data_IF_329262521039
#
_entry.id   IF_329262521039
#
_cell.length_a   1.000
_cell.length_b   1.000
_cell.length_c   1.000
_cell.angle_alpha   90.00
_cell.angle_beta   90.00
_cell.angle_gamma   90.00
#
_symmetry.space_group_name_H-M   'P 1'
#
loop_
_entity.id
_entity.type
_entity.pdbx_description
1 polymer ?
#
# COMPACT_ATOMS: atom_id res chain seq x y z
N UNK A 1 -28.18 54.01 -14.21
CA UNK A 1 -27.49 54.46 -12.98
C UNK A 1 -26.67 52.92 -12.70
N UNK A 2 -25.49 53.47 -13.96
CA UNK A 2 -23.79 53.71 -13.14
C UNK A 2 -23.41 53.09 -12.10
N UNK A 3 -22.23 52.60 -12.27
CA UNK A 3 -20.86 51.90 -11.06
C UNK A 3 -21.46 51.39 -9.80
N UNK A 4 -20.33 50.23 -9.52
CA UNK A 4 -18.75 50.07 -9.64
C UNK A 4 -17.73 49.30 -9.74
N UNK A 5 -17.22 48.87 -10.93
CA UNK A 5 -15.86 47.81 -10.16
C UNK A 5 -15.29 48.13 -9.53
N UNK A 6 -14.67 46.67 -8.89
CA UNK A 6 -13.07 46.78 -8.37
C UNK A 6 -12.14 45.23 -8.74
N UNK A 7 -11.70 45.82 -9.30
CA UNK A 7 -10.52 45.32 -9.31
C UNK A 7 -9.02 44.60 -8.33
N UNK A 8 -9.08 43.68 -8.08
CA UNK A 8 -7.88 43.61 -7.24
C UNK A 8 -7.50 42.55 -7.81
N UNK A 9 -5.95 42.20 -8.61
CA UNK A 9 -4.79 41.22 -8.91
C UNK A 9 -4.24 40.89 -8.00
N UNK A 10 -3.73 40.27 -6.87
CA UNK A 10 -2.60 40.01 -5.83
C UNK A 10 -1.62 38.98 -6.77
N UNK A 11 -0.71 39.44 -7.82
CA UNK A 11 0.42 38.51 -7.84
C UNK A 11 1.10 38.59 -6.58
N UNK A 12 2.20 37.09 -6.26
CA UNK A 12 2.98 36.34 -5.14
C UNK A 12 4.19 36.49 -5.70
N UNK A 13 5.28 36.60 -5.32
CA UNK A 13 6.24 36.29 -6.29
C UNK A 13 7.06 35.25 -5.70
N UNK A 14 7.71 34.75 -6.57
CA UNK A 14 8.84 33.25 -6.70
C UNK A 14 10.17 33.42 -5.48
N UNK A 15 10.16 32.51 -4.55
CA UNK A 15 11.63 32.32 -3.57
C UNK A 15 12.06 31.21 -3.89
N UNK A 16 13.36 31.26 -4.67
CA UNK A 16 14.56 30.48 -5.31
C UNK A 16 15.65 30.96 -3.96
N UNK A 17 16.58 29.42 -3.66
CA UNK A 17 16.97 28.74 -3.17
C UNK A 17 17.75 28.80 -1.50
N UNK A 18 17.52 27.94 -1.18
CA UNK A 18 18.89 27.72 -0.64
C UNK A 18 19.28 26.45 -0.20
N UNK A 19 20.72 26.04 -0.27
CA UNK A 19 21.43 24.85 -0.29
C UNK A 19 22.30 24.63 0.86
N UNK A 20 22.62 22.93 0.35
CA UNK A 20 23.68 22.47 1.43
C UNK A 20 24.50 22.95 2.50
N UNK A 21 24.95 22.38 3.94
CA UNK A 21 25.90 21.71 4.01
C UNK A 21 25.83 21.03 5.67
N UNK A 22 26.45 20.19 5.27
CA UNK A 22 26.55 18.74 6.66
C UNK A 22 27.43 19.63 8.32
N UNK A 23 27.21 18.62 8.98
CA UNK A 23 28.45 18.73 9.97
C UNK A 23 28.75 17.47 10.11
N UNK A 24 30.31 16.97 10.04
CA UNK A 24 31.05 15.81 10.10
C UNK A 24 30.94 15.27 11.48
N UNK A 25 30.82 13.75 11.62
CA UNK A 25 31.50 13.50 12.38
C UNK A 25 32.85 12.37 12.13
N UNK A 26 33.81 12.59 13.52
CA UNK A 26 35.15 12.13 13.51
C UNK A 26 35.63 10.64 13.37
N UNK A 27 36.49 10.53 12.57
CA UNK A 27 37.40 9.45 13.14
C UNK A 27 37.85 8.49 13.80
N UNK A 28 37.94 7.42 13.43
CA UNK A 28 38.24 6.34 14.11
C UNK A 28 39.34 5.55 13.76
N UNK A 29 40.74 5.43 13.78
CA UNK A 29 41.84 4.79 13.67
C UNK A 29 42.13 3.70 13.50
N UNK A 30 42.15 2.90 12.32
CA UNK A 30 43.68 1.65 11.89
C UNK A 30 42.98 0.53 13.02
N UNK A 31 43.43 -0.70 12.69
CA UNK A 31 43.65 -1.79 13.05
C UNK A 31 43.93 -3.33 12.37
N UNK A 32 44.94 -3.52 11.43
CA UNK A 32 45.15 -4.99 10.46
C UNK A 32 45.65 -6.02 11.39
N UNK A 33 44.72 -7.28 10.83
CA UNK A 33 45.37 -8.54 11.08
C UNK A 33 44.82 -9.11 12.01
N UNK A 34 44.02 -10.65 11.89
CA UNK A 34 44.14 -11.52 12.55
C UNK A 34 43.04 -12.87 11.89
N UNK A 35 43.54 -14.01 11.39
CA UNK A 35 43.02 -15.15 11.29
C UNK A 35 42.46 -15.80 12.50
N UNK A 36 41.06 -16.43 12.02
CA UNK A 36 40.54 -17.53 12.78
C UNK A 36 39.90 -17.05 14.28
N UNK A 37 38.64 -17.80 14.00
CA UNK A 37 37.75 -18.45 15.30
C UNK A 37 36.13 -17.91 15.13
N UNK A 38 35.90 -19.86 14.60
CA UNK A 38 34.62 -20.27 14.72
C UNK A 38 33.95 -20.04 16.42
N UNK A 39 33.05 -19.49 16.32
CA UNK A 39 32.28 -19.32 17.81
C UNK A 39 31.19 -17.95 17.83
N UNK A 40 30.15 -17.89 17.34
CA UNK A 40 29.43 -16.80 17.60
C UNK A 40 27.51 -17.52 17.65
N UNK A 41 27.46 -17.70 18.72
CA UNK A 41 25.79 -17.58 19.01
C UNK A 41 24.86 -16.73 19.10
N UNK A 42 23.83 -17.21 18.10
CA UNK A 42 22.83 -16.05 18.91
C UNK A 42 23.09 -14.83 17.81
N UNK A 43 21.44 -15.15 16.83
CA UNK A 43 20.89 -14.05 16.60
C UNK A 43 19.45 -13.84 16.88
N UNK A 44 18.87 -13.61 18.00
CA UNK A 44 17.20 -13.38 18.15
C UNK A 44 16.73 -12.57 16.66
N UNK A 45 16.43 -13.32 15.70
CA UNK A 45 15.51 -12.27 14.56
C UNK A 45 14.63 -11.59 15.49
N UNK A 46 15.13 -10.47 15.46
CA UNK A 46 14.10 -9.09 16.42
C UNK A 46 12.82 -9.33 15.25
N UNK A 47 12.36 -9.09 15.73
CA UNK A 47 10.90 -8.64 15.41
C UNK A 47 11.51 -7.16 15.10
N UNK A 48 11.93 -6.78 14.59
CA UNK A 48 11.90 -5.28 13.40
C UNK A 48 10.20 -4.97 13.53
N UNK A 49 10.37 -3.40 13.49
CA UNK A 49 9.08 -3.04 13.30
C UNK A 49 8.27 -3.51 11.85
N UNK A 50 7.47 -3.90 11.79
CA UNK A 50 6.89 -4.47 10.56
C UNK A 50 6.58 -3.28 9.93
N UNK A 51 7.27 -3.26 8.60
CA UNK A 51 8.01 -2.19 7.69
C UNK A 51 5.91 -2.18 7.57
N UNK A 52 5.10 -0.88 7.64
CA UNK A 52 3.78 -0.79 7.97
C UNK A 52 3.85 -0.38 5.86
N UNK A 53 2.94 -0.89 5.41
CA UNK A 53 1.85 -0.22 4.63
C UNK A 53 1.73 1.45 4.77
N UNK A 54 1.28 2.26 4.32
CA UNK A 54 0.70 3.40 4.68
C UNK A 54 -0.90 3.23 5.38
N UNK A 55 -1.32 3.35 6.31
CA UNK A 55 -2.06 2.88 7.25
C UNK A 55 -3.58 3.32 6.30
N UNK A 56 -3.31 3.46 5.18
CA UNK A 56 -4.40 3.69 4.35
C UNK A 56 -4.58 3.15 3.23
N UNK A 57 -5.94 2.91 2.62
CA UNK A 57 -6.10 1.87 1.27
C UNK A 57 -7.45 2.53 0.62
N UNK A 58 -7.87 1.76 -0.18
CA UNK A 58 -9.09 1.98 -1.02
C UNK A 58 -9.54 0.31 -1.12
N UNK A 59 -10.99 0.37 -1.04
CA UNK A 59 -11.76 -0.45 -1.91
C UNK A 59 -12.54 -0.67 -3.02
N UNK A 60 -12.60 -1.13 -3.98
CA UNK A 60 -13.38 -0.22 -5.31
C UNK A 60 -14.04 -1.70 -6.01
N UNK A 61 -14.83 -1.43 -6.32
CA UNK A 61 -15.64 -2.06 -7.97
C UNK A 61 -14.84 -2.21 -8.76
N UNK A 62 -14.22 -2.94 -9.90
CA UNK A 62 -13.91 -2.76 -10.55
C UNK A 62 -14.23 -4.52 -11.72
N UNK A 63 -13.95 -4.16 -12.68
CA UNK A 63 -14.08 -5.27 -13.97
C UNK A 63 -13.31 -5.53 -14.88
N UNK A 64 -12.78 -7.26 -14.49
CA UNK A 64 -12.11 -7.89 -15.44
C UNK A 64 -12.56 -8.17 -16.70
N UNK A 65 -12.30 -7.97 -18.01
CA UNK A 65 -12.58 -8.19 -19.08
C UNK A 65 -13.29 -9.74 -19.87
N UNK A 66 -13.18 -10.63 -19.03
CA UNK A 66 -13.54 -11.69 -19.11
C UNK A 66 -14.14 -12.15 -17.74
N UNK A 67 -13.95 -11.88 -17.23
CA UNK A 67 -14.34 -12.55 -15.29
C UNK A 67 -15.08 -12.13 -14.43
N UNK A 68 -15.77 -10.96 -15.57
CA UNK A 68 -16.85 -10.38 -14.47
C UNK A 68 -16.25 -9.18 -13.50
N UNK A 69 -17.20 -8.85 -12.32
CA UNK A 69 -17.21 -7.77 -11.28
C UNK A 69 -15.95 -8.16 -10.24
N UNK A 70 -14.85 -7.74 -9.75
CA UNK A 70 -14.63 -8.18 -8.81
C UNK A 70 -14.59 -7.36 -7.62
N UNK A 71 -14.27 -7.24 -6.76
CA UNK A 71 -13.80 -6.63 -4.79
C UNK A 71 -12.23 -6.15 -4.76
N UNK A 72 -11.74 -5.18 -4.97
CA UNK A 72 -10.52 -4.89 -5.19
C UNK A 72 -9.80 -4.28 -4.07
N UNK A 73 -9.19 -4.25 -3.39
CA UNK A 73 -8.29 -3.82 -1.82
C UNK A 73 -7.35 -3.29 -2.53
N UNK A 74 -6.49 -2.25 -2.62
CA UNK A 74 -5.52 -1.38 -2.70
C UNK A 74 -4.99 -0.81 -1.38
N UNK A 75 -4.13 -1.75 -0.65
CA UNK A 75 -3.41 -1.54 0.66
C UNK A 75 -2.24 -0.77 0.98
N UNK A 76 -2.17 0.01 1.45
CA UNK A 76 -0.41 1.04 1.39
C UNK A 76 -1.14 2.47 0.87
N UNK A 77 -1.77 2.68 0.08
CA UNK A 77 -1.72 3.83 -1.22
C UNK A 77 -2.98 4.92 0.03
N UNK A 78 -2.00 6.21 -0.09
CA UNK A 78 -2.96 7.16 0.68
C UNK A 78 -4.10 7.69 -0.32
N UNK A 79 -5.39 7.63 0.55
CA UNK A 79 -6.69 7.25 -0.41
C UNK A 79 -7.34 8.39 -0.36
N UNK A 80 -7.78 8.75 -1.63
CA UNK A 80 -9.50 9.07 -2.30
C UNK A 80 -10.37 8.55 -3.47
N UNK A 81 -11.02 8.55 -3.45
CA UNK A 81 -11.68 7.88 -4.22
C UNK A 81 -11.79 8.34 -5.76
N UNK A 82 -11.09 8.00 -6.07
CA UNK A 82 -10.50 9.13 -8.22
C UNK A 82 -9.09 9.58 -8.16
N UNK A 83 -8.38 9.27 -6.91
CA UNK A 83 -6.98 9.26 -7.00
C UNK A 83 -5.88 7.97 -7.66
N UNK A 84 -5.34 7.87 -8.82
CA UNK A 84 -4.54 6.98 -9.02
C UNK A 84 -3.49 6.27 -8.09
N UNK A 85 -3.22 4.97 -7.71
CA UNK A 85 -2.54 4.94 -6.41
C UNK A 85 -0.86 5.41 -6.66
N UNK A 86 -0.44 5.61 -5.34
CA UNK A 86 0.63 6.33 -5.83
C UNK A 86 1.93 5.83 -5.95
N UNK A 87 3.62 6.23 -5.62
CA UNK A 87 4.45 5.44 -6.03
C UNK A 87 5.22 4.75 -4.68
N UNK A 88 4.29 4.93 -3.32
CA UNK A 88 4.58 3.93 -1.63
C UNK A 88 4.43 2.24 -2.38
N UNK A 89 4.64 1.21 -1.84
CA UNK A 89 4.88 -0.07 -1.79
C UNK A 89 3.81 -0.24 -1.53
N UNK A 90 2.56 -1.01 -2.03
CA UNK A 90 0.94 -1.46 -2.04
C UNK A 90 1.03 -3.02 -2.49
N UNK A 91 -0.42 -3.47 -1.54
CA UNK A 91 -0.71 -4.78 -2.05
C UNK A 91 -1.94 -4.48 -2.90
N UNK A 92 -2.28 -4.81 -3.76
CA UNK A 92 -3.48 -4.83 -4.60
C UNK A 92 -4.02 -6.46 -4.72
N UNK A 93 -5.31 -6.55 -3.76
CA UNK A 93 -5.67 -8.15 -3.60
C UNK A 93 -6.94 -7.75 -4.31
N UNK A 94 -7.62 -8.98 -4.75
CA UNK A 94 -8.79 -9.28 -6.02
C UNK A 94 -9.78 -10.26 -5.75
N UNK A 95 -10.81 -10.16 -5.80
CA UNK A 95 -11.87 -11.00 -5.01
C UNK A 95 -12.71 -11.11 -6.25
N UNK A 96 -13.00 -12.70 -6.97
CA UNK A 96 -14.12 -12.94 -7.66
C UNK A 96 -14.67 -14.12 -7.33
N UNK A 97 -16.23 -13.65 -7.55
CA UNK A 97 -16.70 -12.55 -8.20
C UNK A 97 -17.06 -11.92 -6.77
N UNK A 98 -17.04 -10.91 -6.91
CA UNK A 98 -16.80 -9.84 -5.70
C UNK A 98 -17.76 -7.83 -6.07
N UNK A 99 -18.25 -7.53 -5.10
CA UNK A 99 -18.33 -6.02 -5.00
C UNK A 99 -18.29 -5.49 -3.66
N UNK A 100 -18.24 -4.28 -3.88
CA UNK A 100 -18.32 -3.35 -2.03
C UNK A 100 -19.94 -4.07 -1.40
N UNK A 101 -20.43 -4.18 -2.44
CA UNK A 101 -21.70 -4.50 -1.80
C UNK A 101 -21.68 -5.58 -0.71
N UNK A 102 -21.31 -6.62 -0.86
CA UNK A 102 -20.31 -7.72 -0.65
C UNK A 102 -19.79 -7.33 0.99
N UNK A 103 -19.46 -6.29 1.43
CA UNK A 103 -18.69 -6.15 2.54
C UNK A 103 -19.47 -6.32 3.58
N UNK A 104 -18.53 -6.68 4.34
CA UNK A 104 -19.61 -7.50 6.12
C UNK A 104 -18.27 -7.94 6.96
N UNK A 105 -18.27 -7.70 7.90
CA UNK A 105 -18.00 -7.41 9.14
C UNK A 105 -17.84 -9.03 9.45
N UNK A 106 -15.94 -9.71 9.39
CA UNK A 106 -15.63 -11.29 9.86
C UNK A 106 -15.49 -11.89 8.22
N UNK A 107 -16.05 -11.43 7.06
CA UNK A 107 -15.40 -11.96 5.67
C UNK A 107 -14.12 -11.37 5.47
N UNK A 108 -13.10 -12.51 5.07
CA UNK A 108 -11.79 -12.69 4.94
C UNK A 108 -11.74 -13.66 3.62
N UNK A 109 -10.47 -13.37 3.10
CA UNK A 109 -10.03 -13.82 1.69
C UNK A 109 -8.52 -13.75 2.01
N UNK A 110 -7.85 -15.07 1.35
CA UNK A 110 -6.83 -15.60 1.33
C UNK A 110 -6.16 -16.06 -0.56
N UNK A 111 -5.15 -15.34 -0.13
CA UNK A 111 -4.22 -16.07 -1.79
C UNK A 111 -3.29 -16.86 -1.05
N UNK A 112 -3.14 -17.87 -2.15
CA UNK A 112 -1.54 -18.38 -1.68
C UNK A 112 -0.89 -19.04 -3.14
N UNK A 113 0.17 -18.48 -3.53
CA UNK A 113 0.92 -18.34 -5.00
C UNK A 113 1.08 -19.92 -5.37
N UNK A 114 1.16 -21.14 -4.36
CA UNK A 114 1.56 -22.43 -4.56
C UNK A 114 0.29 -23.24 -5.06
N UNK A 115 -0.94 -22.14 -4.42
CA UNK A 115 -2.19 -22.81 -5.12
C UNK A 115 -2.93 -21.50 -5.71
N UNK A 116 -3.05 -21.12 -6.75
CA UNK A 116 -3.39 -20.00 -7.29
C UNK A 116 -4.84 -20.40 -7.70
N UNK A 117 -6.09 -19.12 -7.65
CA UNK A 117 -7.05 -19.77 -7.65
C UNK A 117 -7.52 -18.59 -8.22
N UNK A 118 -9.11 -18.38 -9.01
CA UNK A 118 -9.42 -17.79 -10.25
C UNK A 118 -10.07 -16.75 -9.63
N UNK A 119 -10.36 -17.01 -7.96
CA UNK A 119 -11.41 -16.17 -7.25
C UNK A 119 -10.52 -15.71 -6.53
N UNK A 120 -9.52 -15.40 -5.95
CA UNK A 120 -8.49 -14.72 -5.23
C UNK A 120 -7.39 -14.78 -5.84
N UNK A 121 -6.81 -13.33 -6.16
CA UNK A 121 -5.72 -13.10 -6.85
C UNK A 121 -5.14 -11.95 -5.67
N UNK A 122 -3.89 -11.72 -5.98
CA UNK A 122 -2.80 -10.77 -5.38
C UNK A 122 -1.34 -10.30 -5.83
N UNK A 123 -1.32 -8.78 -5.72
CA UNK A 123 0.05 -8.84 -6.48
C UNK A 123 1.03 -7.79 -5.51
N UNK A 124 1.85 -7.91 -5.31
CA UNK A 124 2.86 -7.13 -4.44
C UNK A 124 3.81 -6.01 -5.67
N UNK A 125 3.18 -4.78 -5.19
CA UNK A 125 3.96 -3.48 -5.95
C UNK A 125 5.07 -2.45 -4.93
N UNK A 126 6.41 -3.20 -5.07
CA UNK A 126 6.97 -2.85 -4.06
C UNK A 126 7.40 -1.23 -4.25
N UNK A 127 7.14 -0.46 -5.25
CA UNK A 127 7.67 0.56 -5.90
C UNK A 127 6.55 1.06 -6.14
N UNK A 128 5.44 1.08 -5.78
CA UNK A 128 3.66 1.55 -6.38
C UNK A 128 3.57 1.12 -7.83
N UNK A 129 2.51 2.10 -8.05
CA UNK A 129 1.75 1.35 -9.62
C UNK A 129 2.79 2.06 -10.63
N UNK A 130 3.20 0.84 -11.61
CA UNK A 130 4.24 1.54 -12.63
C UNK A 130 5.79 0.66 -12.64
N UNK A 131 5.84 0.27 -11.20
CA UNK A 131 6.86 -1.04 -11.09
C UNK A 131 6.47 -2.01 -11.82
N UNK A 132 7.46 -3.06 -11.88
CA UNK A 132 7.35 -4.68 -11.29
C UNK A 132 6.34 -4.57 -10.65
N UNK A 133 5.49 -5.79 -10.86
CA UNK A 133 4.22 -6.59 -9.59
C UNK A 133 5.03 -8.10 -9.66
N UNK A 134 5.00 -8.62 -8.73
CA UNK A 134 5.11 -9.94 -8.00
C UNK A 134 3.82 -10.68 -7.48
N UNK A 135 3.69 -11.55 -7.39
CA UNK A 135 2.82 -12.44 -6.56
C UNK A 135 3.44 -12.60 -4.99
N UNK A 136 2.84 -12.19 -4.02
CA UNK A 136 3.10 -12.61 -3.25
C UNK A 136 3.24 -13.84 -2.11
N UNK A 137 3.97 -14.94 -1.57
CA UNK A 137 3.63 -16.28 -1.47
C UNK A 137 2.47 -16.45 -0.96
N UNK A 138 1.93 -15.51 0.46
CA UNK A 138 0.60 -15.49 0.48
C UNK A 138 0.38 -14.18 0.95
N UNK A 139 -0.97 -13.90 0.72
CA UNK A 139 -1.63 -12.55 1.17
C UNK A 139 -3.41 -13.56 2.79
N UNK A 140 -3.84 -11.82 2.55
CA UNK A 140 -5.41 -12.55 3.38
C UNK A 140 -5.64 -11.21 3.78
N UNK A 141 -6.72 -10.72 3.43
CA UNK A 141 -7.37 -9.27 4.27
C UNK A 141 -8.42 -9.90 4.83
N UNK A 142 -9.01 -9.41 5.71
CA UNK A 142 -10.29 -9.57 6.94
C UNK A 142 -10.75 -8.46 7.09
N UNK A 143 -12.61 -8.29 6.85
CA UNK A 143 -13.16 -7.21 7.23
C UNK A 143 -13.23 -6.87 8.38
N UNK A 144 -12.42 -6.07 9.12
CA UNK A 144 -12.56 -6.41 10.53
C UNK A 144 -14.67 -4.98 11.37
N UNK A 145 -14.42 -3.92 10.62
CA UNK A 145 -15.99 -3.57 10.84
C UNK A 145 -16.45 -2.70 9.01
N UNK A 146 -17.51 -1.77 8.71
CA UNK A 146 -18.03 -1.65 7.94
C UNK A 146 -18.63 -0.31 8.05
N UNK A 147 -18.28 0.92 7.61
CA UNK A 147 -19.10 2.23 7.83
C UNK A 147 -19.81 2.64 6.47
N UNK A 148 -20.21 3.92 6.41
CA UNK A 148 -20.87 4.34 5.12
C UNK A 148 -20.18 4.33 3.95
N UNK A 149 -18.87 5.09 4.14
CA UNK A 149 -17.58 5.69 2.85
C UNK A 149 -16.09 4.87 3.76
N UNK A 150 -15.73 4.09 4.68
CA UNK A 150 -14.69 3.46 5.20
C UNK A 150 -15.11 1.74 5.53
N UNK A 151 -13.91 1.15 5.56
CA UNK A 151 -14.18 -0.01 6.32
C UNK A 151 -12.84 -0.25 7.12
N UNK A 152 -13.04 -0.89 7.56
CA UNK A 152 -11.40 -1.24 8.68
C UNK A 152 -11.46 -2.70 8.38
N UNK A 153 -10.05 -3.02 8.03
CA UNK A 153 -9.62 -4.26 7.53
C UNK A 153 -8.22 -4.54 7.96
N UNK A 154 -8.15 -5.75 8.54
CA UNK A 154 -6.81 -6.38 9.06
C UNK A 154 -5.99 -7.11 7.61
N UNK A 155 -4.71 -6.91 7.66
CA UNK A 155 -4.27 -7.87 6.31
C UNK A 155 -3.06 -8.71 6.59
N UNK A 156 -2.40 -9.06 5.96
CA UNK A 156 -1.18 -10.21 6.33
C UNK A 156 -0.95 -10.50 5.04
N UNK A 157 0.62 -10.64 4.65
CA UNK A 157 0.99 -11.15 3.09
C UNK A 157 2.70 -11.30 3.62
N UNK A 158 2.94 -12.36 2.78
CA UNK A 158 4.61 -12.63 2.75
C UNK A 158 5.13 -12.34 1.31
N UNK A 159 5.90 -11.43 0.78
CA UNK A 159 6.54 -11.01 0.13
C UNK A 159 7.26 -12.01 -1.23
N UNK A 160 7.62 -12.45 -1.93
CA UNK A 160 8.32 -13.14 -2.94
C UNK A 160 9.89 -13.48 -2.08
N UNK A 161 10.59 -12.44 -1.49
CA UNK A 161 11.83 -12.75 -0.85
C UNK A 161 11.73 -13.31 0.58
N UNK A 162 10.41 -13.68 1.11
CA UNK A 162 10.04 -14.17 2.16
C UNK A 162 9.85 -12.81 3.18
N UNK A 163 9.54 -11.21 3.51
CA UNK A 163 9.44 -10.41 4.37
C UNK A 163 7.81 -10.58 4.72
N UNK A 164 7.67 -10.78 6.15
CA UNK A 164 6.14 -10.93 6.63
C UNK A 164 5.66 -9.58 6.76
N UNK A 165 4.50 -8.76 6.36
CA UNK A 165 3.98 -7.88 6.45
C UNK A 165 2.49 -8.32 6.81
N UNK A 166 2.24 -7.43 8.14
CA UNK A 166 0.11 -7.42 8.53
C UNK A 166 0.20 -6.40 9.03
N UNK A 167 -0.57 -6.18 9.76
CA UNK A 167 -1.36 -4.80 10.14
C UNK A 167 -2.80 -4.75 9.95
N UNK A 168 -3.37 -3.46 10.32
CA UNK A 168 -4.99 -2.84 10.04
C UNK A 168 -4.65 -1.23 9.64
N UNK A 169 -5.79 -1.22 8.84
CA UNK A 169 -5.81 0.32 8.26
C UNK A 169 -7.26 0.22 7.74
N UNK A 170 -7.36 1.51 8.16
CA UNK A 170 -8.53 2.29 6.96
C UNK A 170 -9.08 2.34 5.73
N UNK A 171 -10.23 1.80 4.87
CA UNK A 171 -10.08 1.78 3.80
C UNK A 171 -11.02 2.72 3.26
N UNK A 172 -11.30 3.50 2.38
CA UNK A 172 -12.15 4.04 1.28
C UNK A 172 -13.12 3.50 0.51
N UNK A 173 -14.30 3.28 0.85
CA UNK A 173 -15.30 2.64 0.16
C UNK A 173 -15.87 3.28 -1.05
N UNK A 174 -15.16 2.76 -2.51
CA UNK A 174 -14.92 3.61 -3.86
C UNK A 174 -15.82 2.73 -4.68
N UNK A 175 -17.17 3.34 -4.94
CA UNK A 175 -18.74 2.30 -5.27
C UNK A 175 -18.47 2.63 -6.71
N UNK A 176 -18.14 3.75 -7.09
CA UNK A 176 -18.30 4.68 -8.12
C UNK A 176 -16.96 3.43 -9.43
N UNK A 177 -17.54 2.76 -10.27
CA UNK A 177 -17.02 2.12 -11.49
C UNK A 177 -18.25 1.64 -12.49
N UNK A 178 -18.23 2.48 -13.63
CA UNK A 178 -19.20 1.74 -14.32
C UNK A 178 -19.54 0.15 -14.86
N UNK A 179 -20.67 0.07 -14.73
CA UNK A 179 -21.32 -1.41 -14.09
C UNK A 179 -20.22 -2.42 -15.77
N UNK A 180 -19.69 -3.11 -15.56
CA UNK A 180 -19.22 -4.46 -16.45
C UNK A 180 -20.61 -4.70 -17.77
N UNK A 181 -19.99 -4.15 -18.45
CA UNK A 181 -21.05 -4.35 -19.90
C UNK A 181 -21.34 -5.43 -20.12
#
# INVERSE_FOLDING_TARGET
MRQGMLLAATLGAFGLAAACSSPDVQQGNGGNGGNGGHGGSGGQGGGGPAMSLLAEGLVSNDCAPNDGPWLVFNLGTASTCGQAAGLEPQLHFAIYPGNTSMLAAGQSWTFHAAMPTNEVQAWWYANGVGGNSEAPKSASVEVLSVGNDTAQVKYAFVTPNGASHAGQMDVSICTSIPMCG
#
